data_IF_475174269069
#
_entry.id   IF_475174269069
#
_cell.length_a   1.000
_cell.length_b   1.000
_cell.length_c   1.000
_cell.angle_alpha   90.00
_cell.angle_beta   90.00
_cell.angle_gamma   90.00
#
_symmetry.space_group_name_H-M   'P 1'
#
loop_
_entity.id
_entity.type
_entity.pdbx_description
1 polymer ?
#
# COMPACT_ATOMS: atom_id res chain seq x y z
N UNK A 1 5.22 -0.06 2.86
CA UNK A 1 4.25 -0.29 3.37
C UNK A 1 3.30 0.51 4.54
N UNK A 2 4.25 1.20 5.70
CA UNK A 2 3.48 2.04 6.53
C UNK A 2 3.03 3.49 5.86
N UNK A 3 3.98 4.11 4.94
CA UNK A 3 3.74 4.83 3.97
C UNK A 3 2.24 4.92 3.83
N UNK A 4 1.93 4.08 2.95
CA UNK A 4 0.84 3.51 2.52
C UNK A 4 -0.39 3.72 2.76
N UNK A 5 -0.43 2.61 3.92
CA UNK A 5 -1.43 2.58 4.89
C UNK A 5 -1.82 3.66 5.65
N UNK A 6 -0.85 4.95 6.15
CA UNK A 6 -1.14 5.90 6.79
C UNK A 6 -2.25 7.31 5.32
N UNK A 7 -1.59 7.05 4.07
CA UNK A 7 -1.79 7.38 3.26
C UNK A 7 -3.16 7.15 2.67
N UNK A 8 -3.68 5.43 2.63
CA UNK A 8 -4.80 5.74 2.55
C UNK A 8 -5.50 6.52 3.26
N UNK A 9 -5.78 5.93 5.18
CA UNK A 9 -6.68 6.97 6.12
C UNK A 9 -7.00 8.16 5.59
N UNK A 10 -5.67 9.43 4.05
CA UNK A 10 -6.28 10.29 4.10
C UNK A 10 -7.44 10.31 3.37
N UNK A 11 -7.93 11.85 3.57
CA UNK A 11 -9.31 12.01 2.25
C UNK A 11 -8.38 12.60 1.03
N UNK A 12 -8.64 11.55 -0.03
CA UNK A 12 -8.20 12.16 -1.32
C UNK A 12 -8.75 13.54 -1.52
N UNK A 13 -7.68 14.22 -1.66
CA UNK A 13 -8.03 16.30 -1.74
C UNK A 13 -8.05 15.98 -3.30
N UNK A 14 -9.35 16.54 -3.60
CA UNK A 14 -9.86 17.08 -4.80
C UNK A 14 -8.86 17.53 -5.27
N UNK A 15 -7.74 17.37 -5.67
CA UNK A 15 -7.33 18.24 -6.79
C UNK A 15 -7.98 17.69 -7.73
N UNK A 16 -7.78 18.92 -9.49
CA UNK A 16 -8.71 18.50 -10.78
C UNK A 16 -10.03 19.20 -10.87
N UNK A 17 -10.35 20.65 -10.45
CA UNK A 17 -11.35 20.97 -11.34
C UNK A 17 -11.57 20.97 -12.66
N UNK A 18 -12.51 20.58 -12.93
CA UNK A 18 -13.09 20.83 -14.46
C UNK A 18 -12.43 20.31 -15.39
N UNK A 19 -11.49 18.74 -15.23
CA UNK A 19 -10.82 18.05 -16.49
C UNK A 19 -11.76 16.96 -16.85
N UNK A 20 -12.07 17.10 -18.42
CA UNK A 20 -12.93 15.83 -19.04
C UNK A 20 -13.07 14.25 -18.37
N UNK A 21 -13.77 13.58 -18.81
CA UNK A 21 -13.66 12.27 -17.69
C UNK A 21 -12.33 11.63 -18.17
N UNK A 22 -12.22 11.64 -19.85
CA UNK A 22 -10.78 11.23 -20.24
C UNK A 22 -9.80 11.05 -19.54
N UNK A 23 -9.40 12.21 -19.65
CA UNK A 23 -8.07 12.73 -18.35
C UNK A 23 -8.35 12.36 -17.08
N UNK A 24 -9.60 12.31 -16.56
CA UNK A 24 -9.64 11.69 -14.87
C UNK A 24 -8.88 10.10 -15.18
N UNK A 25 -9.34 9.30 -16.03
CA UNK A 25 -9.44 8.03 -16.44
C UNK A 25 -7.82 8.16 -16.66
N UNK A 26 -7.03 8.24 -17.04
CA UNK A 26 -6.18 8.68 -17.65
C UNK A 26 -4.94 8.98 -16.29
N UNK A 27 -5.32 10.01 -15.55
CA UNK A 27 -4.44 10.26 -14.83
C UNK A 27 -4.51 9.18 -13.48
N UNK A 28 -5.43 8.46 -13.26
CA UNK A 28 -5.79 7.30 -12.48
C UNK A 28 -4.65 6.30 -12.85
N UNK A 29 -5.12 5.90 -14.08
CA UNK A 29 -4.36 4.67 -15.15
C UNK A 29 -2.65 4.91 -14.82
N UNK A 30 -2.01 5.71 -15.00
CA UNK A 30 -0.59 6.55 -14.90
C UNK A 30 -0.20 6.52 -13.46
N UNK A 31 -1.23 6.82 -12.31
CA UNK A 31 -1.02 6.34 -11.17
C UNK A 31 -0.78 5.57 -10.70
N UNK A 32 -1.57 4.38 -11.34
CA UNK A 32 -1.37 2.73 -10.63
C UNK A 32 0.01 2.33 -11.01
N UNK A 33 -0.25 2.65 -12.68
CA UNK A 33 1.21 2.05 -13.42
C UNK A 33 2.33 2.44 -12.69
N UNK A 34 2.40 3.90 -12.30
CA UNK A 34 4.05 4.36 -11.44
C UNK A 34 4.17 3.66 -10.11
N UNK A 35 3.07 3.14 -9.64
CA UNK A 35 2.88 2.60 -8.41
C UNK A 35 3.46 0.95 -8.35
N UNK A 36 2.69 0.64 -9.40
CA UNK A 36 2.60 -1.18 -9.64
C UNK A 36 4.50 -1.10 -10.23
N UNK A 37 5.15 -0.21 -10.60
CA UNK A 37 6.44 -0.36 -11.51
C UNK A 37 7.18 -0.04 -9.90
N UNK A 38 7.21 0.77 -9.25
CA UNK A 38 7.77 1.24 -8.25
C UNK A 38 7.63 -0.54 -7.31
N UNK A 39 6.80 -0.47 -6.80
CA UNK A 39 6.32 -2.05 -6.33
C UNK A 39 6.75 -2.90 -6.63
N UNK A 40 6.78 -3.59 -8.13
CA UNK A 40 7.22 -4.75 -8.46
C UNK A 40 8.36 -4.77 -8.67
N UNK A 41 9.29 -3.11 -8.98
CA UNK A 41 10.90 -3.27 -8.78
C UNK A 41 11.72 -3.16 -7.45
N UNK A 42 10.79 -3.04 -6.28
CA UNK A 42 11.56 -3.85 -4.69
C UNK A 42 11.31 -5.14 -5.07
N UNK A 43 10.24 -5.99 -5.93
CA UNK A 43 9.87 -7.48 -5.56
C UNK A 43 11.33 -8.18 -6.74
N UNK A 44 11.49 -7.52 -7.68
CA UNK A 44 12.44 -8.20 -8.53
C UNK A 44 14.04 -7.82 -8.26
N UNK A 45 13.93 -7.03 -7.58
CA UNK A 45 15.55 -6.59 -6.55
C UNK A 45 15.88 -8.09 -5.49
N UNK A 46 14.58 -7.97 -5.21
CA UNK A 46 14.27 -8.98 -4.31
C UNK A 46 14.76 -10.43 -4.65
N UNK A 47 14.04 -10.62 -5.77
CA UNK A 47 14.33 -11.97 -6.50
C UNK A 47 16.08 -12.24 -6.97
N UNK A 48 16.46 -10.85 -7.73
CA UNK A 48 17.65 -10.73 -8.19
C UNK A 48 18.43 -10.90 -7.21
N UNK A 49 18.14 -10.69 -5.86
CA UNK A 49 19.44 -11.20 -4.49
C UNK A 49 19.19 -12.71 -4.00
N UNK A 50 18.12 -12.89 -4.02
CA UNK A 50 17.72 -14.29 -4.20
C UNK A 50 18.45 -15.78 -5.48
N UNK A 51 18.42 -14.97 -6.64
CA UNK A 51 18.66 -15.64 -7.32
C UNK A 51 20.16 -16.41 -8.07
N UNK A 52 21.06 -16.30 -6.87
CA UNK A 52 21.92 -17.09 -6.83
C UNK A 52 21.43 -19.07 -6.56
N UNK A 53 20.27 -18.78 -6.15
CA UNK A 53 20.06 -20.10 -6.32
C UNK A 53 18.85 -20.40 -6.81
N UNK A 54 19.11 -20.91 -8.00
CA UNK A 54 17.94 -22.55 -9.29
C UNK A 54 16.96 -21.26 -9.99
N UNK A 55 17.55 -21.67 -10.97
CA UNK A 55 16.76 -22.06 -12.69
C UNK A 55 15.75 -20.65 -13.17
N UNK A 56 16.70 -19.65 -14.12
CA UNK A 56 15.93 -18.64 -14.23
C UNK A 56 15.07 -18.60 -15.36
N UNK A 57 15.05 -19.40 -15.98
CA UNK A 57 14.34 -19.02 -17.37
C UNK A 57 12.98 -18.84 -18.01
N UNK A 58 12.16 -19.79 -16.89
CA UNK A 58 10.53 -19.96 -17.31
C UNK A 58 9.52 -18.82 -15.96
N UNK A 59 10.24 -18.11 -15.02
CA UNK A 59 9.84 -17.06 -14.00
C UNK A 59 9.50 -15.94 -14.75
N UNK A 60 10.43 -15.03 -15.37
CA UNK A 60 10.45 -14.09 -15.71
C UNK A 60 9.09 -14.11 -16.73
N UNK A 61 8.62 -14.69 -17.53
CA UNK A 61 7.76 -14.93 -18.49
C UNK A 61 6.33 -14.95 -17.99
N UNK A 62 6.98 -15.74 -16.79
CA UNK A 62 5.26 -15.56 -15.94
C UNK A 62 5.17 -14.69 -15.08
N UNK A 63 5.60 -13.52 -14.81
CA UNK A 63 5.79 -12.40 -13.85
C UNK A 63 5.63 -11.21 -14.84
N UNK A 64 6.09 -10.97 -16.21
CA UNK A 64 5.14 -10.46 -17.01
C UNK A 64 3.74 -10.58 -17.85
N UNK A 65 3.83 -12.01 -17.89
CA UNK A 65 2.39 -11.91 -18.09
C UNK A 65 1.43 -12.01 -16.94
N UNK A 66 1.97 -12.16 -15.88
CA UNK A 66 1.00 -11.74 -14.78
C UNK A 66 0.66 -10.44 -14.72
N UNK A 67 1.81 -9.64 -14.88
CA UNK A 67 1.91 -7.85 -14.92
C UNK A 67 0.75 -7.02 -15.84
N UNK A 68 1.28 -8.08 -16.82
CA UNK A 68 0.09 -7.66 -17.85
C UNK A 68 -1.73 -7.78 -17.87
N UNK A 69 -1.78 -9.36 -17.30
CA UNK A 69 -3.34 -9.59 -16.76
C UNK A 69 -3.51 -8.44 -15.75
N UNK A 70 -2.82 -7.69 -14.67
CA UNK A 70 -3.20 -7.43 -13.80
C UNK A 70 -3.42 -5.25 -14.33
N UNK A 71 -2.92 -5.26 -15.10
CA UNK A 71 -3.35 -3.77 -15.20
C UNK A 71 -4.85 -3.87 -15.96
N UNK A 72 -4.77 -4.59 -16.77
CA UNK A 72 -6.80 -4.52 -16.89
C UNK A 72 -7.69 -5.11 -15.93
N UNK A 73 -7.42 -6.27 -15.34
CA UNK A 73 -8.04 -6.35 -14.27
C UNK A 73 -7.99 -5.77 -13.21
N UNK A 74 -7.44 -5.05 -12.81
CA UNK A 74 -7.41 -3.87 -11.68
C UNK A 74 -8.28 -2.32 -12.70
N UNK A 75 -8.20 -2.22 -13.38
CA UNK A 75 -8.94 -1.00 -14.19
C UNK A 75 -10.35 -1.40 -14.25
N UNK A 76 -10.66 -2.96 -14.25
CA UNK A 76 -12.07 -2.96 -14.41
C UNK A 76 -12.64 -2.88 -13.06
N UNK A 77 -11.24 -3.70 -12.24
CA UNK A 77 -12.40 -4.31 -10.78
C UNK A 77 -12.23 -2.52 -10.26
N UNK A 78 -11.56 -1.71 -10.62
CA UNK A 78 -11.96 -0.45 -9.90
C UNK A 78 -13.30 0.20 -9.42
N UNK A 79 -13.83 -0.12 -10.66
CA UNK A 79 -15.26 0.35 -10.26
C UNK A 79 -16.11 -0.43 -9.33
N UNK A 80 -15.87 -1.72 -9.29
CA UNK A 80 -16.55 -2.50 -8.63
C UNK A 80 -15.83 -2.16 -6.73
N UNK A 81 -14.30 -2.01 -6.78
CA UNK A 81 -14.30 -1.80 -5.30
C UNK A 81 -14.29 -0.58 -5.21
N UNK A 82 -14.61 1.07 -5.83
CA UNK A 82 -14.88 1.90 -5.61
C UNK A 82 -16.52 1.67 -4.71
N UNK A 83 -17.33 1.38 -5.40
CA UNK A 83 -18.30 1.27 -5.17
C UNK A 83 -18.86 0.09 -3.66
N UNK A 84 -18.10 -0.56 -3.58
CA UNK A 84 -17.85 -1.63 -2.11
C UNK A 84 -17.29 -0.25 -1.24
N UNK A 85 -16.15 0.31 -1.10
CA UNK A 85 -15.34 1.56 -0.29
C UNK A 85 -16.64 2.50 -0.55
N UNK A 86 -17.37 2.36 -1.58
CA UNK A 86 -18.24 3.84 -0.89
C UNK A 86 -19.38 3.62 -0.41
N UNK A 87 -19.85 1.88 -0.53
CA UNK A 87 -21.10 0.76 0.36
C UNK A 87 -20.50 0.85 1.94
N UNK A 88 -19.15 0.32 2.47
CA UNK A 88 -18.55 0.12 3.65
C UNK A 88 -17.57 0.85 3.49
N UNK A 89 -17.46 2.32 4.08
CA UNK A 89 -16.39 2.56 4.46
C UNK A 89 -15.44 2.48 5.47
N UNK A 90 -15.82 1.62 6.15
CA UNK A 90 -15.01 0.72 7.70
C UNK A 90 -14.07 -0.17 7.03
N UNK A 91 -14.02 -0.13 5.46
CA UNK A 91 -13.36 -1.10 4.71
C UNK A 91 -11.60 -0.10 4.52
N UNK A 92 -11.27 1.04 4.15
CA UNK A 92 -10.46 1.73 4.45
C UNK A 92 -9.32 1.34 5.58
N UNK A 93 -9.73 1.82 6.77
CA UNK A 93 -9.08 1.93 8.40
C UNK A 93 -9.24 0.41 8.53
N UNK A 94 -9.39 -0.13 8.13
CA UNK A 94 -9.29 -1.83 8.02
C UNK A 94 -7.79 -2.51 7.60
N UNK A 95 -8.10 -2.04 6.05
CA UNK A 95 -6.77 -1.94 5.01
C UNK A 95 -5.91 -1.39 5.59
N UNK A 96 -5.97 0.03 6.13
CA UNK A 96 -4.83 0.42 6.64
C UNK A 96 -4.32 -0.47 8.16
N UNK A 97 -5.12 -0.53 8.89
CA UNK A 97 -4.72 -1.50 10.06
C UNK A 97 -3.81 -2.72 9.64
N UNK A 98 -4.40 -3.72 8.68
CA UNK A 98 -3.95 -4.56 8.14
C UNK A 98 -2.38 -4.48 7.87
N UNK A 99 -2.18 -3.34 6.88
CA UNK A 99 -0.93 -2.88 5.85
C UNK A 99 -0.25 -2.67 7.03
N UNK A 100 -0.98 -2.30 7.96
CA UNK A 100 0.39 -1.99 9.09
C UNK A 100 1.28 -2.63 10.28
N UNK A 101 -0.01 -4.18 10.23
CA UNK A 101 0.20 -5.33 10.78
C UNK A 101 1.12 -6.18 9.86
N UNK A 102 1.32 -6.16 8.77
CA UNK A 102 2.01 -6.51 7.59
C UNK A 102 3.51 -5.74 7.86
N UNK A 103 3.61 -4.80 7.75
CA UNK A 103 4.79 -4.18 7.92
C UNK A 103 5.48 -4.61 9.15
N UNK A 104 4.58 -4.21 10.48
CA UNK A 104 5.31 -4.73 11.66
C UNK A 104 5.98 -6.05 11.65
N UNK A 105 5.66 -6.89 11.18
CA UNK A 105 5.77 -8.43 10.82
C UNK A 105 6.66 -8.56 10.10
N UNK A 106 7.21 -7.29 8.83
CA UNK A 106 8.08 -7.89 7.99
C UNK A 106 9.50 -7.26 8.70
N UNK A 107 8.84 -6.02 9.61
CA UNK A 107 10.34 -5.44 10.26
C UNK A 107 11.14 -6.80 11.63
N UNK A 108 9.78 -7.20 11.69
CA UNK A 108 11.11 -8.55 12.87
C UNK A 108 11.16 -9.89 12.32
N UNK A 109 10.36 -9.97 11.24
CA UNK A 109 10.97 -10.90 10.30
C UNK A 109 11.92 -11.01 9.39
N UNK A 110 12.70 -9.50 9.07
CA UNK A 110 13.60 -9.32 8.80
C UNK A 110 15.10 -10.15 9.12
N UNK A 111 15.67 -11.02 8.03
CA UNK A 111 16.89 -11.29 8.31
C UNK A 111 18.29 -10.59 9.29
N UNK A 112 17.81 -9.33 8.64
CA UNK A 112 18.88 -8.31 9.17
C UNK A 112 18.48 -7.87 10.32
N UNK A 113 17.27 -7.64 10.98
CA UNK A 113 16.85 -7.75 12.43
C UNK A 113 17.05 -9.08 13.23
N UNK A 114 17.05 -10.17 12.79
CA UNK A 114 17.27 -11.33 13.28
C UNK A 114 19.12 -11.32 13.71
N UNK A 115 20.32 -10.93 12.84
CA UNK A 115 21.06 -10.42 12.81
C UNK A 115 21.48 -9.46 13.74
N UNK A 116 21.54 -8.44 13.61
CA UNK A 116 21.69 -7.41 14.69
C UNK A 116 20.93 -7.54 16.17
N UNK A 117 19.88 -7.93 16.56
CA UNK A 117 19.17 -8.52 17.76
C UNK A 117 18.86 -9.71 18.10
N UNK A 118 19.52 -10.55 17.56
CA UNK A 118 18.97 -12.42 18.10
C UNK A 118 18.07 -12.71 17.68
N UNK A 119 18.00 -14.21 17.31
CA UNK A 119 16.28 -14.98 16.95
C UNK A 119 15.30 -14.86 17.81
N UNK A 120 15.35 -14.41 18.98
CA UNK A 120 14.87 -13.65 19.77
C UNK A 120 13.16 -13.00 19.99
N UNK A 121 13.70 -11.97 18.87
CA UNK A 121 12.82 -10.86 18.49
C UNK A 121 12.07 -11.20 17.80
N UNK A 122 12.22 -12.69 17.12
CA UNK A 122 10.37 -13.69 16.20
C UNK A 122 9.80 -14.20 17.03
N UNK A 123 9.96 -14.14 18.39
CA UNK A 123 9.08 -13.90 19.63
C UNK A 123 7.86 -13.02 19.59
N UNK A 124 8.13 -11.66 19.05
CA UNK A 124 7.97 -10.80 19.21
C UNK A 124 6.59 -10.17 18.24
N UNK A 125 7.02 -11.14 17.34
CA UNK A 125 6.07 -10.77 15.50
C UNK A 125 4.57 -10.16 15.96
N UNK A 126 3.96 -11.28 16.85
CA UNK A 126 2.64 -10.80 16.86
C UNK A 126 2.48 -9.13 17.96
N UNK A 127 3.19 -9.08 18.71
CA UNK A 127 3.42 -7.35 19.14
C UNK A 127 3.84 -6.82 18.36
N UNK A 128 5.02 -6.89 17.54
CA UNK A 128 5.50 -5.85 16.45
C UNK A 128 4.27 -5.68 15.46
N UNK A 129 3.51 -6.36 15.17
CA UNK A 129 2.39 -6.69 13.80
C UNK A 129 1.24 -5.56 14.64
N UNK A 130 0.96 -5.98 15.66
CA UNK A 130 -0.13 -4.85 16.59
C UNK A 130 0.38 -3.74 16.50
N UNK A 131 1.32 -3.29 17.10
CA UNK A 131 2.34 -1.78 17.37
C UNK A 131 2.13 -1.28 15.73
N UNK A 132 2.65 -2.29 14.65
CA UNK A 132 2.46 -1.60 13.43
C UNK A 132 1.22 -1.13 12.94
N UNK A 133 0.19 -2.15 13.03
CA UNK A 133 -1.37 -1.65 13.15
C UNK A 133 -1.66 -0.48 13.77
N UNK A 134 -1.56 -0.54 15.10
CA UNK A 134 -1.84 0.73 15.62
C UNK A 134 -0.89 1.99 15.24
N UNK A 135 -0.22 1.88 14.91
CA UNK A 135 1.03 2.88 14.54
C UNK A 135 0.48 3.68 13.52
N UNK A 136 -0.04 3.07 11.98
CA UNK A 136 -0.97 2.79 10.92
C UNK A 136 -2.06 3.76 11.15
N UNK A 137 -3.15 3.25 12.27
CA UNK A 137 -4.25 3.98 12.87
C UNK A 137 -4.59 5.09 13.19
N UNK A 138 -3.37 5.21 14.18
CA UNK A 138 -3.15 6.28 15.22
C UNK A 138 -3.05 7.40 14.45
N UNK A 139 -1.66 7.29 13.40
CA UNK A 139 -1.16 8.22 12.66
C UNK A 139 -2.31 9.10 11.57
N UNK A 140 -3.00 7.48 11.20
CA UNK A 140 -3.72 8.40 9.84
C UNK A 140 -4.20 8.57 10.62
N UNK A 141 -5.29 8.62 11.61
CA UNK A 141 -6.44 8.97 12.51
C UNK A 141 -5.95 10.45 12.92
N UNK A 142 -5.03 11.09 13.01
CA UNK A 142 -4.44 12.02 14.48
C UNK A 142 -4.16 12.96 12.50
N UNK A 143 -3.53 12.70 11.90
CA UNK A 143 -3.70 13.44 10.36
C UNK A 143 -4.53 13.82 9.82
N UNK A 144 -5.94 12.60 9.69
CA UNK A 144 -7.33 12.88 9.37
C UNK A 144 -7.58 14.03 10.20
N UNK A 145 -7.51 14.14 11.51
CA UNK A 145 -8.64 14.93 12.44
C UNK A 145 -8.08 16.19 12.09
N UNK A 146 -6.65 16.49 11.74
CA UNK A 146 -5.61 18.07 11.52
C UNK A 146 -6.41 18.70 10.45
N UNK A 147 -6.83 17.61 9.46
CA UNK A 147 -7.03 18.15 8.00
C UNK A 147 -8.29 18.51 8.07
N UNK A 148 -9.43 18.34 8.66
CA UNK A 148 -10.62 19.06 9.66
C UNK A 148 -10.64 19.88 9.77
N UNK A 149 -9.41 20.59 10.91
CA UNK A 149 -9.67 21.67 11.39
C UNK A 149 -9.33 22.81 10.48
N UNK A 150 -8.43 22.79 9.25
CA UNK A 150 -7.70 23.95 8.81
C UNK A 150 -8.81 24.34 8.26
N UNK A 151 -10.21 23.41 7.56
CA UNK A 151 -11.12 24.05 6.83
C UNK A 151 -12.03 24.72 7.51
N UNK A 152 -12.43 24.66 8.80
CA UNK A 152 -13.16 25.45 9.59
C UNK A 152 -12.70 26.93 9.73
N UNK A 153 -11.59 26.74 9.62
CA UNK A 153 -11.29 29.02 9.96
C UNK A 153 -11.25 29.46 8.61
N UNK A 154 -11.32 29.16 7.47
CA UNK A 154 -11.20 29.44 5.91
C UNK A 154 -12.74 30.27 5.65
N UNK A 155 -13.82 29.61 6.54
CA UNK A 155 -14.94 30.06 6.42
C UNK A 155 -15.77 30.51 7.01
N UNK A 156 -14.97 31.55 7.92
CA UNK A 156 -15.28 32.53 8.92
C UNK A 156 -14.53 34.01 8.17
#
# INVERSE_FOLDING_TARGET
>A
MLWVGIKLMQPQSDAHGSVKAADKLWAAVRTIIVADFVMSLDNVIAIAGAADAAALEHRLGLVVFGLLLSVPLIVWGSTLVLKLLDRFPAIVPLGAALLGWIAGGLVIGDPLVARLFGNGMQAYHYVASVVGALTVIGTGGWLKRRSRHGTAVRAR
#
